data_IF_888059771494
#
_entry.id   IF_888059771494
#
_cell.length_a   1.000
_cell.length_b   1.000
_cell.length_c   1.000
_cell.angle_alpha   90.00
_cell.angle_beta   90.00
_cell.angle_gamma   90.00
#
_symmetry.space_group_name_H-M   'P 1'
#
loop_
_entity.id
_entity.type
_entity.pdbx_description
1 polymer ?
#
# COMPACT_ATOMS: atom_id res chain seq x y z
N UNK A 1 12.92 -53.37 -55.16
CA UNK A 1 13.96 -52.38 -54.04
C UNK A 1 13.14 -51.31 -55.13
N UNK A 2 12.77 -50.15 -54.27
CA UNK A 2 11.89 -48.90 -54.13
C UNK A 2 12.17 -48.40 -52.77
N UNK A 3 12.80 -47.02 -52.40
CA UNK A 3 13.23 -46.62 -51.05
C UNK A 3 11.65 -45.74 -50.26
N UNK A 4 11.89 -46.47 -49.13
CA UNK A 4 10.84 -45.61 -47.98
C UNK A 4 11.71 -43.60 -47.84
N UNK A 5 10.91 -43.32 -48.27
CA UNK A 5 11.25 -41.44 -48.36
C UNK A 5 10.80 -41.09 -47.07
N UNK A 6 11.77 -40.45 -46.39
CA UNK A 6 11.92 -39.77 -45.03
C UNK A 6 10.92 -38.48 -44.53
N UNK A 7 9.75 -39.17 -43.47
CA UNK A 7 8.74 -38.73 -43.10
C UNK A 7 9.37 -38.13 -41.55
N UNK A 8 10.26 -37.13 -41.58
CA UNK A 8 10.99 -37.05 -40.18
C UNK A 8 11.58 -35.23 -40.81
N UNK A 9 10.81 -34.42 -41.14
CA UNK A 9 11.21 -33.01 -40.88
C UNK A 9 10.27 -31.74 -40.63
N UNK A 10 8.85 -32.69 -40.05
CA UNK A 10 7.57 -31.39 -40.01
C UNK A 10 7.03 -30.95 -38.33
N UNK A 11 7.67 -32.00 -37.57
CA UNK A 11 6.61 -31.93 -36.24
C UNK A 11 7.15 -31.50 -35.29
N UNK A 12 8.92 -30.78 -35.43
CA UNK A 12 9.50 -29.90 -34.59
C UNK A 12 8.86 -28.39 -34.67
N UNK A 13 8.96 -28.27 -35.65
CA UNK A 13 8.12 -26.34 -35.78
C UNK A 13 6.79 -26.16 -35.35
N UNK A 14 6.33 -27.32 -35.62
CA UNK A 14 4.75 -27.14 -34.88
C UNK A 14 4.77 -26.87 -32.92
N UNK A 15 5.71 -27.70 -32.31
CA UNK A 15 5.95 -28.08 -31.20
C UNK A 15 6.01 -26.67 -30.42
N UNK A 16 7.30 -26.35 -31.47
CA UNK A 16 7.91 -24.84 -30.65
C UNK A 16 7.24 -23.65 -30.95
N UNK A 17 6.15 -23.13 -31.56
CA UNK A 17 5.00 -21.95 -32.00
C UNK A 17 4.21 -22.05 -30.56
N UNK A 18 3.80 -23.34 -30.09
CA UNK A 18 2.85 -23.42 -28.85
C UNK A 18 3.08 -22.72 -27.53
N UNK A 19 4.77 -23.34 -27.37
CA UNK A 19 5.03 -22.43 -26.19
C UNK A 19 5.44 -21.23 -25.96
N UNK A 20 5.78 -20.66 -26.71
CA UNK A 20 5.77 -19.05 -26.80
C UNK A 20 4.87 -18.55 -26.30
N UNK A 21 3.64 -18.95 -26.59
CA UNK A 21 2.29 -18.48 -26.12
C UNK A 21 2.30 -18.46 -24.88
N UNK A 22 2.39 -19.16 -24.15
CA UNK A 22 2.48 -19.57 -22.39
C UNK A 22 3.36 -19.33 -21.65
N UNK A 23 4.11 -18.47 -21.99
CA UNK A 23 5.57 -17.77 -21.07
C UNK A 23 4.79 -16.25 -20.90
N UNK A 24 3.57 -15.57 -21.57
CA UNK A 24 3.22 -14.52 -21.33
C UNK A 24 2.43 -14.61 -20.47
N UNK A 25 2.72 -14.74 -18.96
CA UNK A 25 1.26 -14.29 -17.88
C UNK A 25 1.24 -13.10 -17.89
N UNK A 26 0.01 -12.71 -18.30
CA UNK A 26 -0.36 -11.20 -17.64
C UNK A 26 -0.45 -10.88 -16.19
N UNK A 27 0.66 -10.13 -15.57
CA UNK A 27 0.61 -9.84 -14.24
C UNK A 27 -1.08 -10.07 -13.40
N UNK A 28 -1.43 -10.41 -12.21
CA UNK A 28 -2.85 -10.54 -11.71
C UNK A 28 -2.83 -9.32 -10.77
N UNK A 29 -3.86 -8.84 -10.35
CA UNK A 29 -4.35 -8.11 -9.41
C UNK A 29 -2.74 -7.79 -8.12
N UNK A 30 -2.58 -9.36 -7.91
CA UNK A 30 -1.51 -8.95 -7.08
C UNK A 30 0.16 -8.63 -7.17
N UNK A 31 0.68 -8.87 -8.46
CA UNK A 31 1.47 -8.35 -9.10
C UNK A 31 1.64 -6.96 -9.39
N UNK A 32 0.44 -6.60 -9.24
CA UNK A 32 0.56 -4.78 -9.40
C UNK A 32 1.25 -4.08 -8.66
N UNK A 33 2.62 -3.07 -8.68
CA UNK A 33 3.24 -2.60 -7.29
C UNK A 33 2.07 -1.32 -7.43
N UNK A 34 1.25 -0.84 -5.81
CA UNK A 34 0.47 0.02 -5.62
C UNK A 34 1.51 1.10 -4.83
N UNK A 35 2.06 2.24 -5.13
CA UNK A 35 2.41 2.91 -4.50
C UNK A 35 1.75 3.73 -3.52
N UNK A 36 2.76 4.03 -2.37
CA UNK A 36 2.03 4.78 -1.07
C UNK A 36 1.77 6.18 -1.36
N UNK A 37 0.64 5.95 -1.34
CA UNK A 37 -0.05 7.29 -0.95
C UNK A 37 -0.13 8.33 0.50
N UNK A 38 0.46 9.69 0.46
CA UNK A 38 0.66 10.30 1.85
C UNK A 38 -0.73 11.68 1.95
N UNK A 39 -0.73 12.02 3.33
CA UNK A 39 -2.18 12.90 3.64
C UNK A 39 -1.61 13.44 4.71
N UNK A 40 -1.91 15.11 4.71
CA UNK A 40 -2.27 15.40 6.05
C UNK A 40 -2.99 15.33 7.49
N UNK A 41 -2.49 15.42 8.01
CA UNK A 41 -2.91 15.05 9.69
C UNK A 41 -3.32 16.12 10.53
N UNK A 42 -4.12 16.22 11.05
CA UNK A 42 -5.13 16.78 11.83
C UNK A 42 -5.65 16.43 13.46
N UNK A 43 -5.61 17.39 14.27
CA UNK A 43 -6.40 17.08 15.54
C UNK A 43 -7.74 17.62 15.48
N UNK A 44 -8.79 17.09 15.52
CA UNK A 44 -10.05 17.36 15.79
C UNK A 44 -11.08 16.90 17.03
N UNK A 45 -10.90 17.66 18.13
CA UNK A 45 -11.05 17.42 19.40
C UNK A 45 -9.56 16.61 20.34
N UNK A 46 -10.47 15.04 20.62
CA UNK A 46 -9.11 14.39 20.86
C UNK A 46 -8.88 13.10 19.74
N UNK A 47 -9.29 13.37 18.84
CA UNK A 47 -9.46 12.51 17.67
C UNK A 47 -8.00 13.02 16.91
N UNK A 48 -6.95 12.09 16.32
CA UNK A 48 -6.24 12.22 15.26
C UNK A 48 -6.76 11.92 14.18
N UNK A 49 -6.94 12.87 12.95
CA UNK A 49 -7.75 12.90 11.30
C UNK A 49 -6.56 12.69 10.56
N UNK A 50 -7.15 11.84 9.38
CA UNK A 50 -6.61 12.27 8.11
C UNK A 50 -7.30 12.18 7.29
N UNK A 51 -6.62 13.31 6.32
CA UNK A 51 -7.82 13.13 4.94
C UNK A 51 -7.72 12.30 3.97
N UNK A 52 -8.77 12.05 3.48
CA UNK A 52 -8.64 11.19 2.46
C UNK A 52 -9.26 11.69 1.15
N UNK A 53 -9.01 12.19 0.22
CA UNK A 53 -9.54 12.58 -0.99
C UNK A 53 -10.15 11.22 -1.66
N UNK A 54 -11.10 11.41 -2.30
CA UNK A 54 -12.08 10.33 -3.06
C UNK A 54 -12.66 9.27 -2.45
N UNK A 55 -12.79 9.60 -0.94
CA UNK A 55 -13.63 7.94 -0.03
C UNK A 55 -14.58 7.18 0.13
N UNK A 56 -15.56 7.54 -1.09
CA UNK A 56 -16.64 7.21 -0.88
C UNK A 56 -17.26 6.27 -0.66
N UNK A 57 -16.36 4.87 -1.06
CA UNK A 57 -16.88 3.83 -0.66
C UNK A 57 -15.97 2.71 -0.08
N UNK A 58 -14.53 3.86 0.09
CA UNK A 58 -13.13 2.99 0.91
C UNK A 58 -13.56 3.07 2.50
N UNK A 59 -13.11 1.91 2.88
CA UNK A 59 -12.87 1.14 4.40
C UNK A 59 -12.08 0.90 4.87
N UNK A 60 -11.66 1.53 5.48
CA UNK A 60 -10.08 0.70 6.41
C UNK A 60 -10.12 -0.67 6.71
N UNK A 61 -9.07 -1.40 5.95
CA UNK A 61 -8.77 -2.71 6.00
C UNK A 61 -7.93 -3.15 7.08
N UNK A 62 -6.74 -2.41 7.36
CA UNK A 62 -5.65 -2.44 7.99
C UNK A 62 -4.90 -0.89 8.44
N UNK A 63 -4.96 -1.09 9.98
CA UNK A 63 -4.06 0.18 10.49
C UNK A 63 -2.91 -0.12 11.24
N UNK A 64 -1.87 0.31 10.89
CA UNK A 64 -0.34 0.09 12.24
C UNK A 64 -0.50 1.52 12.39
N UNK A 65 0.07 1.84 13.95
CA UNK A 65 0.32 2.84 14.36
C UNK A 65 1.92 2.81 15.40
N UNK A 66 2.95 2.52 14.76
CA UNK A 66 4.17 2.62 14.99
C UNK A 66 5.08 3.52 15.58
N UNK A 67 5.88 4.06 16.85
CA UNK A 67 6.98 4.80 17.11
C UNK A 67 7.61 4.61 15.50
N UNK A 68 8.61 6.07 15.32
CA UNK A 68 9.33 6.19 14.09
C UNK A 68 10.69 5.76 14.37
N UNK A 69 10.75 4.62 13.36
CA UNK A 69 12.28 3.82 13.77
C UNK A 69 11.75 2.34 14.58
N UNK A 70 10.72 1.94 14.94
CA UNK A 70 10.03 0.53 14.68
C UNK A 70 10.70 -0.05 13.73
N UNK A 71 11.51 -1.32 13.74
CA UNK A 71 11.72 -2.22 12.93
C UNK A 71 10.83 -3.11 12.28
N UNK A 72 10.94 -3.43 11.04
CA UNK A 72 10.16 -3.96 9.80
C UNK A 72 9.55 -4.98 11.35
N UNK A 73 9.73 -5.46 11.73
CA UNK A 73 9.30 -7.45 12.17
C UNK A 73 8.54 -6.71 13.78
N UNK A 74 8.91 -5.95 13.73
CA UNK A 74 8.11 -5.37 15.56
C UNK A 74 7.08 -4.25 15.59
N UNK A 75 6.82 -3.67 13.72
CA UNK A 75 5.76 -3.16 13.73
C UNK A 75 4.14 -4.09 14.32
N UNK A 76 3.60 -3.34 14.68
CA UNK A 76 2.12 -4.06 14.82
C UNK A 76 0.68 -3.40 13.74
N UNK A 77 0.29 -4.00 13.62
CA UNK A 77 -1.13 -4.16 12.81
C UNK A 77 -2.02 -4.80 13.82
N UNK A 78 -3.08 -3.76 13.35
CA UNK A 78 -4.92 -4.13 13.49
C UNK A 78 -5.26 -4.55 11.92
N UNK A 79 -5.43 -5.75 11.89
CA UNK A 79 -5.94 -6.62 10.54
C UNK A 79 -7.93 -5.98 10.18
N UNK A 80 -8.44 -5.71 11.81
CA UNK A 80 -9.52 -5.92 11.33
C UNK A 80 -10.26 -4.20 12.36
N UNK A 81 -9.95 -2.81 11.82
CA UNK A 81 -10.16 -1.82 13.22
C UNK A 81 -11.41 -1.71 13.45
N UNK A 82 -12.04 -1.63 12.81
CA UNK A 82 -13.82 -1.45 13.01
C UNK A 82 -13.75 0.12 13.04
N UNK A 83 -12.76 0.76 12.68
CA UNK A 83 -12.68 2.48 12.00
C UNK A 83 -13.42 2.40 11.06
N UNK A 84 -14.01 3.42 10.55
CA UNK A 84 -15.06 4.29 9.92
C UNK A 84 -14.06 5.66 8.99
N UNK A 85 -14.58 5.26 7.69
CA UNK A 85 -14.16 7.18 6.64
C UNK A 85 -15.48 7.99 7.17
N UNK A 86 -15.55 9.35 8.03
CA UNK A 86 -16.56 9.57 7.52
C UNK A 86 -16.15 10.89 7.72
N UNK A 87 -17.41 11.81 6.29
CA UNK A 87 -16.81 13.33 5.96
C UNK A 87 -15.35 13.15 4.91
N UNK A 88 -14.55 11.85 4.23
CA UNK A 88 -13.43 11.98 3.82
C UNK A 88 -12.74 12.20 4.31
N UNK A 89 -12.48 11.96 5.92
CA UNK A 89 -11.68 11.34 6.98
C UNK A 89 -11.47 10.08 7.75
N UNK A 90 -10.17 9.42 7.89
CA UNK A 90 -9.99 8.50 8.87
C UNK A 90 -9.97 9.14 10.18
N UNK A 91 -10.81 8.58 11.22
CA UNK A 91 -9.98 9.68 12.74
C UNK A 91 -9.92 8.35 13.30
N UNK A 92 -8.62 8.69 14.02
CA UNK A 92 -8.55 7.77 15.26
C UNK A 92 -9.00 8.29 16.68
N UNK A 93 -10.09 7.64 17.54
CA UNK A 93 -10.21 8.11 18.74
C UNK A 93 -9.03 7.44 19.68
N UNK A 94 -9.32 8.15 20.75
CA UNK A 94 -8.34 7.73 22.30
C UNK A 94 -8.79 6.04 22.60
N UNK A 95 -9.96 5.58 22.34
CA UNK A 95 -10.59 4.59 22.67
C UNK A 95 -9.86 3.43 21.56
N UNK A 96 -9.48 3.97 20.51
CA UNK A 96 -8.66 2.87 19.21
C UNK A 96 -7.59 2.79 19.97
N UNK A 97 -6.56 4.03 19.82
CA UNK A 97 -5.27 4.40 20.35
C UNK A 97 -4.90 5.72 20.96
N UNK A 98 -4.20 5.87 22.08
CA UNK A 98 -3.98 6.80 22.78
C UNK A 98 -2.36 7.25 22.49
N UNK A 99 -2.52 8.39 21.73
CA UNK A 99 -1.26 9.07 21.34
C UNK A 99 -0.84 9.76 22.38
N UNK A 100 0.61 9.54 23.31
CA UNK A 100 1.48 10.52 23.91
C UNK A 100 1.11 11.67 23.55
N UNK A 101 1.54 12.59 24.53
CA UNK A 101 1.49 14.08 24.18
C UNK A 101 3.32 14.57 23.39
N UNK A 102 3.79 13.69 23.45
CA UNK A 102 5.15 14.01 22.93
C UNK A 102 5.28 12.87 21.62
N UNK A 103 5.79 12.59 20.50
CA UNK A 103 6.60 11.62 19.92
C UNK A 103 6.30 11.99 18.23
N UNK A 104 7.53 11.00 17.63
CA UNK A 104 6.82 10.99 15.88
C UNK A 104 6.58 9.06 16.08
N UNK A 105 5.70 9.35 15.46
CA UNK A 105 4.93 8.03 14.78
C UNK A 105 4.58 7.82 13.30
N UNK A 106 4.83 6.37 12.57
CA UNK A 106 4.40 5.95 11.50
C UNK A 106 3.05 5.22 11.10
N UNK A 107 2.25 6.23 10.89
CA UNK A 107 1.05 5.39 10.59
C UNK A 107 0.71 4.85 9.18
N UNK A 108 0.62 3.54 9.01
CA UNK A 108 0.62 2.96 7.95
C UNK A 108 -1.04 2.24 7.73
N UNK A 109 -1.88 2.39 7.13
CA UNK A 109 -3.06 2.05 6.71
C UNK A 109 -3.72 1.67 5.18
N UNK A 110 -4.20 0.47 4.97
CA UNK A 110 -4.70 0.30 3.50
C UNK A 110 -6.57 0.20 3.83
N UNK A 111 -6.73 0.93 2.62
CA UNK A 111 -8.15 1.18 2.66
C UNK A 111 -8.45 0.27 1.38
N UNK A 112 -10.04 -0.36 1.67
CA UNK A 112 -10.66 -1.17 0.23
C UNK A 112 -11.63 -1.00 -0.06
N UNK A 113 -11.82 -0.60 -1.26
CA UNK A 113 -13.16 -0.41 -2.03
C UNK A 113 -14.04 -1.66 -2.33
N UNK A 114 -15.72 -1.37 -2.25
CA UNK A 114 -16.52 -2.54 -2.59
C UNK A 114 -16.49 -2.70 -4.40
N UNK A 115 -16.28 -1.40 -5.01
CA UNK A 115 -16.49 -1.28 -6.77
C UNK A 115 -15.13 -0.85 -7.23
N UNK A 116 -13.75 -1.03 -6.28
CA UNK A 116 -12.76 -0.47 -7.35
C UNK A 116 -11.98 -1.74 -6.48
N UNK A 117 -11.35 -2.42 -7.55
CA UNK A 117 -10.75 -3.53 -7.06
C UNK A 117 -8.87 -3.54 -6.53
N UNK A 118 -8.26 -1.87 -6.49
CA UNK A 118 -7.11 -1.13 -6.15
C UNK A 118 -7.34 -1.09 -5.17
N UNK A 119 -6.77 -1.48 -4.04
CA UNK A 119 -6.53 -1.13 -2.55
C UNK A 119 -5.68 0.08 -3.00
N UNK A 120 -5.92 1.23 -1.91
CA UNK A 120 -5.01 2.44 -1.33
C UNK A 120 -4.44 2.23 -0.30
N UNK A 121 -2.96 2.46 -0.71
CA UNK A 121 -1.82 2.11 0.49
C UNK A 121 -2.00 3.62 1.27
N UNK A 122 -2.05 3.57 2.66
CA UNK A 122 -1.38 5.09 2.86
C UNK A 122 -0.25 4.84 3.88
N UNK A 123 0.79 6.16 4.00
CA UNK A 123 2.01 6.39 5.00
C UNK A 123 2.02 7.65 5.46
N UNK A 124 1.75 7.84 6.59
CA UNK A 124 1.70 9.25 7.18
C UNK A 124 2.67 9.70 8.65
N UNK A 125 3.41 10.61 8.12
CA UNK A 125 4.33 11.03 9.87
C UNK A 125 3.97 11.99 10.38
N UNK A 126 3.41 11.24 11.65
CA UNK A 126 2.61 11.80 12.82
C UNK A 126 3.45 12.25 13.65
N UNK A 127 3.69 13.54 14.01
CA UNK A 127 4.44 14.37 15.16
C UNK A 127 3.12 14.81 16.24
N UNK A 128 3.83 14.78 17.19
CA UNK A 128 2.74 15.09 18.45
C UNK A 128 4.29 15.91 19.54
N UNK A 129 4.09 17.09 19.61
CA UNK A 129 4.44 18.11 20.41
C UNK A 129 3.71 18.83 21.61
N UNK A 130 3.66 18.41 22.71
CA UNK A 130 3.09 18.57 23.71
C UNK A 130 1.31 18.88 23.67
N UNK A 131 1.28 17.85 22.86
CA UNK A 131 -0.23 17.52 22.33
C UNK A 131 -0.66 18.09 21.25
N UNK A 132 -0.41 19.17 20.39
CA UNK A 132 -0.27 19.66 18.76
C UNK A 132 -0.02 18.69 17.92
N UNK A 133 -0.50 18.65 16.90
CA UNK A 133 -0.08 17.35 15.91
C UNK A 133 0.28 18.03 14.60
N UNK A 134 1.24 17.70 13.84
CA UNK A 134 2.14 18.01 12.68
C UNK A 134 2.34 16.45 11.67
N UNK A 135 2.11 17.26 10.26
CA UNK A 135 3.17 15.95 9.69
C UNK A 135 4.58 16.67 9.67
N UNK A 136 5.61 15.62 9.55
CA UNK A 136 6.73 15.48 9.41
C UNK A 136 6.88 14.77 7.83
N UNK A 137 8.30 14.85 7.46
CA UNK A 137 8.94 13.95 6.14
C UNK A 137 9.11 12.59 6.19
N UNK A 138 8.54 11.80 5.66
CA UNK A 138 9.10 9.90 5.37
C UNK A 138 10.48 10.29 4.70
N UNK A 139 10.98 9.30 4.79
CA UNK A 139 12.40 8.90 4.08
C UNK A 139 12.03 8.14 3.23
N UNK A 140 12.99 7.60 2.26
CA UNK A 140 12.42 6.90 0.85
C UNK A 140 12.54 5.02 1.42
N UNK A 141 12.61 4.88 3.11
CA UNK A 141 12.43 3.77 3.52
C UNK A 141 11.42 3.30 4.43
N UNK A 142 10.41 4.21 4.50
CA UNK A 142 9.16 4.78 5.32
C UNK A 142 8.23 4.52 4.39
N UNK A 143 8.25 4.99 3.06
CA UNK A 143 7.39 4.94 1.53
C UNK A 143 7.69 4.45 0.45
N UNK A 144 6.98 3.88 0.07
CA UNK A 144 7.02 2.77 -1.17
C UNK A 144 6.40 3.81 -2.45
N UNK A 145 7.66 4.05 -3.22
CA UNK A 145 6.99 5.62 -4.16
C UNK A 145 7.66 4.78 -5.64
N UNK A 146 7.00 4.73 -6.72
CA UNK A 146 7.76 4.78 -8.07
C UNK A 146 8.71 5.05 -8.56
N UNK A 147 9.73 3.81 -8.64
CA UNK A 147 10.91 4.27 -9.54
C UNK A 147 11.14 5.79 -10.22
N UNK A 148 12.39 6.69 -9.84
CA UNK A 148 12.39 8.02 -10.12
C UNK A 148 12.04 9.23 -9.35
N UNK A 149 10.56 9.09 -8.85
CA UNK A 149 9.85 9.67 -7.92
C UNK A 149 11.15 10.25 -6.41
N UNK A 150 12.05 9.48 -6.63
CA UNK A 150 12.60 9.59 -5.00
C UNK A 150 13.64 11.14 -5.31
N UNK A 151 13.18 11.92 -4.84
CA UNK A 151 13.88 13.22 -4.67
C UNK A 151 15.07 13.08 -3.89
N UNK A 152 16.28 12.66 -4.09
CA UNK A 152 17.71 12.80 -3.08
C UNK A 152 17.72 14.25 -3.46
N UNK A 153 17.78 14.37 -2.01
CA UNK A 153 18.05 16.03 -1.48
C UNK A 153 19.94 15.87 -1.93
N UNK A 154 20.52 16.19 -2.11
CA UNK A 154 22.15 16.32 -2.60
C UNK A 154 22.70 17.14 -1.12
#
# INVERSE_FOLDING_TARGET
>A
MVKMFGFRMFWSVVFSGIFLLTLTGCPGPGDRFIPHETTSVSKQGKNICFNVTDAQDYQPADIGINPRGTPAKEKDFNFSPGLTIVDGKLCIPPSFYHFPDNGRFIVEYILISKKDDEPRKFVVGVGIKNGEVYNFPLTDREIARPYGSIQVSE
#
